data_IF_263244950390
#
_entry.id   IF_263244950390
#
_cell.length_a   1.000
_cell.length_b   1.000
_cell.length_c   1.000
_cell.angle_alpha   90.00
_cell.angle_beta   90.00
_cell.angle_gamma   90.00
#
_symmetry.space_group_name_H-M   'P 1'
#
loop_
_entity.id
_entity.type
_entity.pdbx_description
1 polymer ?
#
# COMPACT_ATOMS: atom_id res chain seq x y z
N UNK A 1 16.70 6.98 -1.77
CA UNK A 1 15.71 6.65 -2.06
C UNK A 1 15.05 8.28 -2.69
N UNK A 2 14.02 8.13 -3.75
CA UNK A 2 13.90 8.90 -4.63
C UNK A 2 12.75 9.65 -4.07
N UNK A 3 12.19 10.76 -3.91
CA UNK A 3 11.13 11.72 -3.54
C UNK A 3 9.75 11.29 -5.06
N UNK A 4 10.11 10.72 -6.07
CA UNK A 4 9.17 10.53 -7.02
C UNK A 4 8.63 9.35 -6.48
N UNK A 5 9.36 7.58 -6.02
CA UNK A 5 8.56 6.94 -6.08
C UNK A 5 7.76 7.11 -4.79
N UNK A 6 7.99 7.49 -3.66
CA UNK A 6 7.10 7.50 -2.65
C UNK A 6 5.71 8.09 -3.05
N UNK A 7 6.17 9.67 -3.88
CA UNK A 7 4.98 10.74 -4.59
C UNK A 7 4.10 9.68 -5.07
N UNK A 8 4.69 8.08 -6.10
CA UNK A 8 3.68 7.61 -6.81
C UNK A 8 2.98 7.05 -5.90
N UNK A 9 3.67 6.15 -5.02
CA UNK A 9 3.44 4.68 -4.44
C UNK A 9 2.42 5.61 -2.70
N UNK A 10 2.36 6.35 -2.58
CA UNK A 10 1.57 6.79 -1.10
C UNK A 10 0.09 7.01 -1.72
N UNK A 11 -0.24 7.86 -2.67
CA UNK A 11 -1.73 8.05 -3.17
C UNK A 11 -2.29 6.35 -3.78
N UNK A 12 -1.41 5.49 -4.02
CA UNK A 12 -1.61 3.93 -4.45
C UNK A 12 -2.09 2.80 -3.53
N UNK A 13 -1.47 3.41 -2.50
CA UNK A 13 -1.48 2.38 -0.78
C UNK A 13 -2.68 3.07 -0.58
N UNK A 14 -2.58 4.34 -0.18
CA UNK A 14 -3.74 5.24 0.50
C UNK A 14 -5.12 4.95 -0.38
N UNK A 15 -5.49 4.59 -1.37
CA UNK A 15 -6.94 4.16 -2.30
C UNK A 15 -7.08 2.80 -2.14
N UNK A 16 -5.83 1.69 -2.06
CA UNK A 16 -6.08 -0.05 -1.91
C UNK A 16 -6.64 0.22 -0.36
N UNK A 17 -5.97 0.86 0.57
CA UNK A 17 -6.53 0.73 1.75
C UNK A 17 -7.76 1.38 1.84
N UNK A 18 -8.31 2.52 1.36
CA UNK A 18 -9.42 2.87 1.77
C UNK A 18 -10.78 1.65 1.00
N UNK A 19 -10.36 1.66 0.36
CA UNK A 19 -11.38 0.44 -0.69
C UNK A 19 -11.27 -0.56 0.48
N UNK A 20 -10.29 -1.67 1.41
CA UNK A 20 -10.52 -2.88 1.92
C UNK A 20 -10.72 -2.61 3.35
N UNK A 21 -10.34 -0.83 4.27
CA UNK A 21 -10.17 -1.12 4.97
C UNK A 21 -11.04 0.85 5.52
N UNK A 22 -12.31 0.97 5.19
CA UNK A 22 -12.76 2.50 4.33
C UNK A 22 -12.98 3.11 6.04
N UNK A 23 -12.62 2.30 7.40
CA UNK A 23 -12.84 3.42 8.64
C UNK A 23 -11.75 3.30 9.50
N UNK A 24 -10.63 2.34 9.04
CA UNK A 24 -9.68 1.69 9.53
C UNK A 24 -8.56 3.17 10.11
N UNK A 25 -8.66 4.32 8.97
CA UNK A 25 -7.87 5.58 8.95
C UNK A 25 -8.34 6.68 10.36
N UNK A 26 -9.30 6.14 10.41
CA UNK A 26 -10.49 6.84 11.50
C UNK A 26 -10.32 6.13 12.62
N UNK A 27 -10.27 4.66 13.33
CA UNK A 27 -10.70 3.63 14.28
C UNK A 27 -9.42 3.70 14.40
N UNK A 28 -8.14 3.71 13.90
CA UNK A 28 -6.97 2.90 13.96
C UNK A 28 -5.79 3.98 13.19
N UNK A 29 -5.79 4.69 13.50
CA UNK A 29 -4.73 6.05 12.68
C UNK A 29 -3.57 4.99 12.42
N UNK A 30 -2.87 4.85 13.66
CA UNK A 30 -0.84 4.33 13.87
C UNK A 30 -1.31 2.76 13.32
N UNK A 31 -2.54 2.50 13.19
CA UNK A 31 -2.46 1.30 12.32
C UNK A 31 -2.71 0.81 10.72
N UNK A 32 -3.15 2.07 10.39
CA UNK A 32 -3.20 2.11 8.73
C UNK A 32 -2.28 3.01 8.27
N UNK A 33 -1.23 3.78 9.33
CA UNK A 33 -0.28 4.45 8.98
C UNK A 33 1.12 3.39 8.50
N UNK A 34 0.59 2.31 9.52
CA UNK A 34 1.77 0.82 9.85
C UNK A 34 1.37 0.36 8.26
N UNK A 35 0.64 -0.27 8.41
CA UNK A 35 -0.06 -0.76 7.07
C UNK A 35 0.34 -0.48 5.60
N UNK A 36 0.22 0.98 5.75
CA UNK A 36 0.41 1.93 4.49
C UNK A 36 2.43 1.64 4.33
N UNK A 37 3.28 2.00 5.63
CA UNK A 37 4.49 1.97 5.10
C UNK A 37 4.93 0.51 4.83
N UNK A 38 4.57 -0.51 5.10
CA UNK A 38 4.67 -2.24 4.74
C UNK A 38 3.90 -1.91 3.67
N UNK A 39 3.41 -1.49 2.73
CA UNK A 39 3.25 -1.74 1.14
C UNK A 39 3.59 -1.30 0.87
N UNK A 40 4.07 0.35 1.18
CA UNK A 40 4.95 1.21 0.12
C UNK A 40 6.48 0.27 -0.02
N UNK A 41 6.96 -0.11 1.32
CA UNK A 41 8.17 -0.67 1.26
C UNK A 41 8.74 -1.67 0.33
N UNK A 42 7.37 -2.61 0.40
CA UNK A 42 7.82 -3.82 -0.06
C UNK A 42 7.86 -3.64 -2.06
N UNK A 43 7.43 -2.37 -2.34
CA UNK A 43 7.06 -1.98 -3.68
C UNK A 43 8.42 -0.90 -4.16
N UNK A 44 8.96 -0.38 -2.64
CA UNK A 44 10.36 0.47 -3.22
C UNK A 44 11.56 -0.35 -3.39
N UNK A 45 11.61 -1.63 -3.55
CA UNK A 45 12.20 -2.53 -4.05
C UNK A 45 12.34 -3.38 -5.27
N UNK A 46 11.39 -2.91 -5.64
CA UNK A 46 10.30 -3.51 -7.22
C UNK A 46 10.83 -1.88 -8.19
N UNK A 47 10.82 -2.65 -9.86
CA UNK A 47 11.63 -1.56 -10.93
C UNK A 47 10.14 -0.42 -11.10
N UNK A 48 9.85 0.07 -10.44
CA UNK A 48 8.20 1.18 -10.53
C UNK A 48 8.70 1.52 -11.38
N UNK A 49 9.47 1.94 -12.36
CA UNK A 49 9.46 2.55 -13.98
C UNK A 49 9.27 1.53 -15.10
N UNK A 50 9.11 0.32 -14.68
CA UNK A 50 8.66 -0.87 -15.46
C UNK A 50 7.31 -1.47 -15.01
N UNK A 51 6.57 -0.67 -14.10
CA UNK A 51 5.23 -1.16 -13.77
C UNK A 51 4.36 0.27 -13.78
N UNK A 52 3.38 -0.22 -14.66
CA UNK A 52 1.81 0.95 -14.73
C UNK A 52 1.04 0.68 -13.24
N UNK A 53 0.20 1.80 -13.04
CA UNK A 53 -0.57 2.17 -11.88
C UNK A 53 -1.19 1.10 -11.22
N UNK A 54 -2.11 0.27 -12.74
CA UNK A 54 -2.84 -0.73 -12.32
C UNK A 54 -1.71 -1.70 -11.76
N UNK A 55 -0.51 -2.58 -12.05
CA UNK A 55 0.46 -3.58 -11.72
C UNK A 55 0.33 -3.32 -10.13
N UNK A 56 0.82 -2.18 -10.29
CA UNK A 56 1.35 -1.45 -8.40
C UNK A 56 0.05 -1.59 -7.75
N UNK A 57 -1.42 -1.09 -8.08
CA UNK A 57 -2.80 -1.34 -7.39
C UNK A 57 -2.75 -2.87 -7.16
N UNK A 58 -2.65 -3.58 -8.03
CA UNK A 58 -3.01 -5.20 -7.93
C UNK A 58 -1.74 -5.71 -6.82
N UNK A 59 -0.50 -5.40 -7.16
CA UNK A 59 0.58 -6.18 -6.16
C UNK A 59 0.19 -5.41 -4.62
N UNK A 60 0.00 -3.97 -4.60
CA UNK A 60 -0.24 -3.42 -3.25
C UNK A 60 -1.64 -4.69 -2.51
N UNK A 61 -2.67 -4.60 -3.21
CA UNK A 61 -3.79 -5.10 -2.86
C UNK A 61 -3.55 -6.97 -2.49
N UNK A 62 -2.81 -7.52 -3.64
CA UNK A 62 -2.37 -8.95 -2.68
C UNK A 62 -1.41 -8.83 -1.50
N UNK A 63 -0.49 -7.88 -1.96
CA UNK A 63 0.10 -7.69 -0.18
C UNK A 63 -0.80 -7.42 0.82
N UNK A 64 -1.53 -6.58 1.07
CA UNK A 64 -2.44 -6.37 1.83
C UNK A 64 -3.58 -7.62 2.08
N UNK A 65 -3.99 -8.47 0.95
CA UNK A 65 -5.05 -9.59 1.28
C UNK A 65 -3.98 -10.54 1.76
N UNK A 66 -2.57 -10.84 1.56
CA UNK A 66 -2.08 -11.53 2.68
C UNK A 66 -1.50 -11.37 4.16
N UNK A 67 -1.57 -10.23 4.23
CA UNK A 67 -1.46 -9.39 5.43
C UNK A 67 -2.45 -9.80 5.96
N UNK A 68 -3.91 -9.79 5.59
CA UNK A 68 -5.04 -9.54 6.01
C UNK A 68 -5.50 -11.10 6.68
N UNK A 69 -4.62 -12.27 5.67
CA UNK A 69 -5.20 -13.67 6.58
C UNK A 69 -4.10 -14.22 7.29
N UNK A 70 -3.09 -13.18 7.37
CA UNK A 70 -1.94 -13.83 9.08
C UNK A 70 -2.30 -13.58 10.06
N UNK A 71 -3.10 -11.97 9.72
CA UNK A 71 -3.97 -11.52 10.93
C UNK A 71 -5.41 -12.54 11.59
N UNK A 72 -6.16 -13.33 11.06
CA UNK A 72 -7.26 -14.03 10.70
C UNK A 72 -6.95 -15.22 11.19
#
# INVERSE_FOLDING_TARGET
MNEQDLNKLFPIADDVMQSIFPTLEKEQPDYYEGIIAILVKDLLTADLAAMTDAEIKAQMAANLDTFRKILA
#
